data_IF_597770182725
#
_entry.id   IF_597770182725
#
_cell.length_a   1.000
_cell.length_b   1.000
_cell.length_c   1.000
_cell.angle_alpha   90.00
_cell.angle_beta   90.00
_cell.angle_gamma   90.00
#
_symmetry.space_group_name_H-M   'P 1'
#
loop_
_entity.id
_entity.type
_entity.pdbx_description
1 polymer ?
#
# COMPACT_ATOMS: atom_id res chain seq x y z
N UNK A 1 -65.64 84.53 -28.50
CA UNK A 1 -63.90 84.74 -28.97
C UNK A 1 -63.47 83.89 -27.71
N UNK A 2 -62.96 82.47 -28.17
CA UNK A 2 -62.56 81.24 -27.84
C UNK A 2 -60.94 81.06 -27.96
N UNK A 3 -60.23 81.41 -26.54
CA UNK A 3 -58.74 81.53 -26.51
C UNK A 3 -58.64 79.68 -26.41
N UNK A 4 -57.74 78.93 -27.52
CA UNK A 4 -57.17 77.99 -27.33
C UNK A 4 -55.98 77.65 -26.40
N UNK A 5 -56.27 76.81 -25.28
CA UNK A 5 -54.65 76.80 -24.30
C UNK A 5 -54.15 75.37 -25.32
N UNK A 6 -53.15 75.36 -25.57
CA UNK A 6 -51.86 74.61 -26.07
C UNK A 6 -51.41 73.88 -24.90
N UNK A 7 -51.49 72.69 -24.65
CA UNK A 7 -50.64 71.93 -23.49
C UNK A 7 -49.51 71.04 -23.97
N UNK A 8 -48.48 71.69 -23.47
CA UNK A 8 -46.75 70.89 -24.07
C UNK A 8 -47.18 69.80 -23.15
N UNK A 9 -46.98 68.42 -23.59
CA UNK A 9 -46.39 67.16 -23.48
C UNK A 9 -45.46 66.93 -23.15
N UNK A 10 -44.14 67.10 -22.02
CA UNK A 10 -42.77 66.57 -21.99
C UNK A 10 -42.75 65.06 -21.95
N UNK A 11 -41.41 64.23 -22.78
CA UNK A 11 -41.76 63.24 -22.87
C UNK A 11 -40.66 63.02 -21.67
N UNK A 12 -40.70 62.55 -20.79
CA UNK A 12 -39.16 61.94 -20.01
C UNK A 12 -38.86 60.72 -20.10
N UNK A 13 -38.07 60.79 -20.88
CA UNK A 13 -37.07 59.35 -21.38
C UNK A 13 -36.15 58.59 -19.88
N UNK A 14 -36.56 57.57 -19.46
CA UNK A 14 -36.16 57.47 -18.30
C UNK A 14 -34.82 56.43 -19.39
N UNK A 15 -34.19 56.46 -19.01
CA UNK A 15 -32.40 55.94 -19.50
C UNK A 15 -32.30 54.82 -18.46
N UNK A 16 -32.63 53.55 -17.90
CA UNK A 16 -32.42 52.59 -17.51
C UNK A 16 -31.37 52.19 -17.63
N UNK A 17 -29.87 52.77 -17.08
CA UNK A 17 -28.61 51.73 -17.26
C UNK A 17 -28.78 50.43 -16.25
N UNK A 18 -28.89 49.27 -16.87
CA UNK A 18 -28.50 47.96 -17.02
C UNK A 18 -27.05 47.74 -16.53
N UNK A 19 -26.56 47.97 -15.03
CA UNK A 19 -25.47 47.21 -14.78
C UNK A 19 -25.58 45.84 -14.12
N UNK A 20 -24.78 45.31 -15.25
CA UNK A 20 -24.41 43.50 -15.79
C UNK A 20 -23.49 43.44 -14.82
N UNK A 21 -23.97 43.41 -13.70
CA UNK A 21 -23.07 42.78 -12.72
C UNK A 21 -22.50 41.77 -12.93
N UNK A 22 -21.35 40.95 -13.93
CA UNK A 22 -20.78 39.80 -14.33
C UNK A 22 -20.10 39.51 -13.03
N UNK A 23 -20.87 38.31 -11.97
CA UNK A 23 -20.41 37.86 -11.19
C UNK A 23 -19.08 36.75 -11.89
N UNK A 24 -18.13 37.28 -11.33
CA UNK A 24 -16.89 36.15 -11.44
C UNK A 24 -17.29 35.25 -10.76
N UNK A 25 -17.82 33.88 -11.35
CA UNK A 25 -17.43 32.73 -10.34
C UNK A 25 -16.16 32.53 -9.58
N UNK A 26 -16.24 32.13 -8.13
CA UNK A 26 -15.26 32.29 -7.49
C UNK A 26 -14.23 31.19 -8.14
N UNK A 27 -12.61 31.59 -8.51
CA UNK A 27 -11.94 31.12 -8.92
C UNK A 27 -11.83 29.34 -8.36
N UNK A 28 -12.04 28.31 -8.70
CA UNK A 28 -11.70 27.25 -8.37
C UNK A 28 -10.44 27.33 -7.60
N UNK A 29 -10.15 27.48 -5.79
CA UNK A 29 -9.00 27.42 -5.88
C UNK A 29 -8.39 26.15 -5.96
N UNK A 30 -7.16 25.93 -6.96
CA UNK A 30 -6.73 25.39 -7.15
C UNK A 30 -5.41 25.02 -6.28
N UNK A 31 -5.39 24.16 -5.32
CA UNK A 31 -4.99 23.25 -4.67
C UNK A 31 -3.58 23.24 -5.37
N UNK A 32 -2.33 23.28 -5.23
CA UNK A 32 -1.62 22.80 -5.44
C UNK A 32 -1.11 21.36 -4.78
N UNK A 33 -0.14 20.65 -4.93
CA UNK A 33 0.04 19.71 -4.34
C UNK A 33 0.84 19.86 -3.30
N UNK A 34 1.66 20.77 -3.42
CA UNK A 34 2.45 21.23 -2.24
C UNK A 34 1.92 22.10 -0.88
N UNK A 35 0.91 22.60 -1.53
CA UNK A 35 -0.13 23.15 -0.17
C UNK A 35 -0.88 21.45 0.29
N UNK A 36 -1.57 20.81 -0.31
CA UNK A 36 -1.98 19.30 0.04
C UNK A 36 -1.00 18.50 1.08
N UNK A 37 0.13 18.47 0.38
CA UNK A 37 1.54 18.02 1.29
C UNK A 37 1.54 18.66 2.75
N UNK A 38 1.58 19.79 2.56
CA UNK A 38 1.67 21.08 4.08
C UNK A 38 0.70 20.56 4.69
N UNK A 39 -0.56 20.49 4.12
CA UNK A 39 -1.96 20.06 5.16
C UNK A 39 -1.86 18.58 5.82
N UNK A 40 -1.92 17.98 4.87
CA UNK A 40 -2.53 16.35 5.41
C UNK A 40 -1.31 15.54 5.15
N UNK A 41 -0.17 15.55 4.56
CA UNK A 41 0.78 14.95 4.87
C UNK A 41 1.91 14.93 5.86
N UNK A 42 2.37 16.57 6.28
CA UNK A 42 2.90 16.83 6.87
C UNK A 42 3.44 16.67 8.19
N UNK A 43 2.19 16.53 8.89
CA UNK A 43 1.86 16.21 10.28
C UNK A 43 1.32 14.61 10.45
N UNK A 44 0.91 13.87 9.61
CA UNK A 44 0.39 12.51 9.09
C UNK A 44 1.50 11.57 9.57
N UNK A 45 1.07 10.31 10.89
CA UNK A 45 1.66 9.28 10.96
C UNK A 45 2.00 8.40 10.06
N UNK A 46 3.16 8.16 10.16
CA UNK A 46 3.66 7.02 8.76
C UNK A 46 4.00 5.79 9.50
N UNK A 47 3.01 4.37 8.71
CA UNK A 47 3.52 3.10 9.53
C UNK A 47 3.82 2.07 8.39
N UNK A 48 5.16 1.85 9.07
CA UNK A 48 5.53 0.92 7.63
C UNK A 48 4.98 -0.43 8.15
N UNK A 49 4.42 -0.77 6.90
CA UNK A 49 3.55 -2.07 6.97
C UNK A 49 4.39 -3.55 6.19
N UNK A 50 5.69 -3.47 6.23
CA UNK A 50 6.49 -4.49 5.46
C UNK A 50 7.16 -5.28 6.31
N UNK A 51 7.72 -6.39 6.03
CA UNK A 51 8.76 -7.39 6.62
C UNK A 51 9.75 -6.79 5.76
N UNK A 52 11.08 -6.92 6.49
CA UNK A 52 12.49 -6.88 6.56
C UNK A 52 12.79 -8.42 5.58
N UNK A 53 13.05 -8.07 4.23
CA UNK A 53 13.58 -9.43 3.37
C UNK A 53 15.34 -9.35 4.26
N UNK A 54 15.16 -11.13 4.75
CA UNK A 54 16.27 -11.07 5.36
C UNK A 54 16.84 -12.90 5.12
N UNK A 55 17.97 -13.45 5.14
CA UNK A 55 18.46 -14.57 4.92
C UNK A 55 17.77 -15.71 5.54
N UNK A 56 17.63 -15.08 6.96
CA UNK A 56 16.86 -15.99 8.13
C UNK A 56 14.62 -15.94 7.92
N UNK A 57 14.44 -15.39 6.79
CA UNK A 57 12.89 -15.03 6.56
C UNK A 57 12.43 -16.18 6.50
N UNK A 58 11.01 -15.98 7.21
CA UNK A 58 9.92 -17.13 6.44
C UNK A 58 9.61 -17.05 5.01
N UNK A 59 10.04 -18.29 4.34
CA UNK A 59 9.08 -18.41 3.08
C UNK A 59 8.45 -19.55 2.70
N UNK A 60 7.46 -19.22 1.70
CA UNK A 60 7.16 -20.73 1.37
C UNK A 60 7.90 -22.02 1.31
N UNK A 61 7.17 -23.07 1.66
CA UNK A 61 7.70 -24.21 1.39
C UNK A 61 8.63 -24.55 0.30
N UNK A 62 7.53 -23.84 -1.56
CA UNK A 62 8.28 -24.47 -2.55
C UNK A 62 9.76 -23.62 -2.81
N UNK A 63 10.12 -22.80 -1.85
CA UNK A 63 11.06 -21.39 -2.58
C UNK A 63 12.13 -21.86 -1.73
N UNK A 64 13.66 -21.38 -2.18
CA UNK A 64 14.80 -21.56 -0.96
C UNK A 64 14.55 -19.93 -0.30
N UNK A 65 15.10 -19.91 1.16
CA UNK A 65 15.47 -18.54 1.34
C UNK A 65 16.89 -17.85 0.70
N UNK A 66 16.75 -16.64 0.59
CA UNK A 66 17.34 -15.33 -0.01
C UNK A 66 18.95 -15.92 0.57
N UNK A 67 19.92 -15.30 -0.66
CA UNK A 67 21.32 -15.14 -0.04
C UNK A 67 21.91 -13.78 -0.26
N UNK A 68 22.21 -13.45 0.84
CA UNK A 68 22.73 -12.05 0.70
C UNK A 68 24.70 -12.31 0.87
N UNK A 69 25.32 -11.56 0.26
CA UNK A 69 26.64 -11.73 0.16
C UNK A 69 27.18 -9.95 -0.57
N UNK A 70 28.40 -9.92 -0.52
CA UNK A 70 28.98 -9.03 -1.08
C UNK A 70 29.33 -8.97 -2.64
N UNK A 71 29.15 -8.07 -3.26
CA UNK A 71 29.31 -8.29 -4.78
C UNK A 71 30.58 -8.58 -5.19
N UNK A 72 31.03 -8.99 -6.11
CA UNK A 72 32.29 -9.44 -7.07
C UNK A 72 32.39 -8.24 -7.73
N UNK A 73 33.42 -7.76 -7.59
CA UNK A 73 34.00 -7.38 -8.86
C UNK A 73 34.50 -7.83 -10.17
N UNK A 74 33.85 -8.05 -10.92
CA UNK A 74 34.08 -8.54 -12.23
C UNK A 74 35.25 -9.00 -13.17
N UNK A 75 36.14 -7.69 -12.64
CA UNK A 75 37.44 -6.96 -13.25
C UNK A 75 38.75 -7.78 -12.65
N UNK A 76 38.62 -7.58 -11.14
CA UNK A 76 39.94 -8.55 -9.90
C UNK A 76 39.24 -9.71 -9.27
N UNK A 77 37.94 -10.28 -9.43
CA UNK A 77 37.66 -11.57 -8.97
C UNK A 77 37.20 -11.17 -7.26
N UNK A 78 37.80 -9.74 -6.85
CA UNK A 78 37.57 -9.47 -5.72
C UNK A 78 36.07 -9.13 -4.92
N UNK A 79 35.64 -9.52 -3.54
CA UNK A 79 34.22 -8.69 -2.90
C UNK A 79 34.48 -7.05 -3.08
N UNK A 80 33.67 -6.03 -3.16
CA UNK A 80 33.72 -4.55 -3.20
C UNK A 80 33.65 -4.63 -1.25
N UNK A 81 34.90 -4.38 -0.81
CA UNK A 81 34.79 -3.83 0.41
C UNK A 81 35.00 -2.59 1.15
N UNK A 82 34.43 -1.84 1.98
CA UNK A 82 35.27 -0.80 2.55
C UNK A 82 36.45 -0.56 2.86
N UNK A 83 37.16 -1.15 2.92
CA UNK A 83 38.78 -1.01 3.18
C UNK A 83 39.63 -0.65 1.88
N UNK A 84 39.38 -1.63 0.84
CA UNK A 84 40.16 -1.73 -1.02
C UNK A 84 38.95 -0.44 -1.63
N UNK A 85 37.86 -0.45 -1.31
CA UNK A 85 37.20 0.17 -2.36
C UNK A 85 36.81 1.53 -2.04
N UNK A 86 36.59 2.10 -0.97
CA UNK A 86 35.98 2.20 -0.11
C UNK A 86 34.45 2.69 0.24
N UNK A 87 33.84 1.64 -0.54
CA UNK A 87 32.42 1.24 -0.49
C UNK A 87 32.16 -0.20 -0.19
N UNK A 88 30.70 -0.69 0.00
CA UNK A 88 30.33 -2.17 -0.32
C UNK A 88 29.66 -2.15 -1.00
N UNK A 89 28.83 -3.12 -2.19
CA UNK A 89 27.70 -3.37 -2.80
C UNK A 89 27.33 -4.92 -2.40
N UNK A 90 26.05 -4.68 -2.34
CA UNK A 90 25.52 -6.05 -1.71
C UNK A 90 25.02 -6.70 -2.95
N UNK A 91 25.50 -7.57 -3.12
CA UNK A 91 24.85 -8.85 -4.07
C UNK A 91 23.58 -9.79 -3.71
N UNK A 92 22.30 -9.53 -4.17
CA UNK A 92 21.14 -10.68 -3.68
C UNK A 92 20.98 -11.49 -4.79
N UNK A 93 20.58 -13.21 -4.37
CA UNK A 93 19.94 -14.32 -5.02
C UNK A 93 18.99 -14.61 -4.61
N UNK A 94 17.59 -14.26 -5.12
CA UNK A 94 16.56 -14.63 -4.65
C UNK A 94 15.58 -16.07 -5.67
N UNK A 95 15.38 -16.42 -4.66
CA UNK A 95 14.49 -18.05 -5.51
C UNK A 95 13.22 -17.67 -6.37
N UNK A 96 12.54 -16.33 -5.91
CA UNK A 96 11.56 -15.40 -6.59
C UNK A 96 11.28 -14.31 -6.57
N UNK A 97 10.40 -13.59 -6.66
CA UNK A 97 10.15 -12.29 -7.06
C UNK A 97 9.09 -11.57 -5.42
N UNK A 98 8.30 -13.31 -4.99
CA UNK A 98 7.75 -13.19 -4.04
C UNK A 98 7.90 -13.40 -2.65
N UNK A 99 9.27 -13.44 -2.27
CA UNK A 99 9.90 -13.54 -1.38
C UNK A 99 9.02 -12.39 -0.26
N UNK A 100 8.86 -12.52 1.46
CA UNK A 100 8.32 -11.42 2.25
C UNK A 100 6.90 -10.74 1.51
N UNK A 101 7.11 -9.29 2.02
CA UNK A 101 5.62 -8.75 1.99
C UNK A 101 5.60 -8.01 0.34
N UNK A 102 4.76 -8.62 -0.82
CA UNK A 102 5.16 -8.22 -2.24
C UNK A 102 3.81 -8.58 -2.82
N UNK A 103 3.18 -8.21 -3.85
CA UNK A 103 2.80 -8.20 -4.64
C UNK A 103 2.79 -9.37 -5.45
N UNK A 104 1.44 -10.02 -6.20
CA UNK A 104 1.43 -10.93 -7.02
C UNK A 104 0.50 -10.24 -8.42
N UNK A 105 1.05 -9.50 -9.30
CA UNK A 105 -0.11 -9.29 -10.57
C UNK A 105 -0.47 -10.90 -10.74
N UNK A 106 -1.50 -10.41 -12.11
CA UNK A 106 -2.63 -11.66 -12.29
C UNK A 106 -1.89 -12.47 -13.23
N UNK A 107 -0.64 -11.52 -13.71
CA UNK A 107 0.17 -12.52 -14.51
C UNK A 107 0.79 -14.03 -13.86
N UNK A 108 1.15 -14.30 -12.52
CA UNK A 108 1.35 -15.48 -11.47
C UNK A 108 0.57 -16.53 -11.73
N UNK A 109 -1.24 -16.84 -12.09
CA UNK A 109 -1.58 -17.43 -12.72
C UNK A 109 -2.18 -17.39 -13.99
N UNK A 110 -2.25 -16.28 -14.67
CA UNK A 110 -2.61 -16.39 -16.34
C UNK A 110 -1.77 -15.01 -17.17
N UNK A 111 -0.83 -16.15 -17.74
CA UNK A 111 -0.36 -15.14 -18.52
C UNK A 111 -0.94 -14.23 -19.37
N UNK A 112 -1.87 -14.33 -19.60
CA UNK A 112 -2.66 -13.14 -20.59
C UNK A 112 -3.23 -11.61 -20.33
N UNK A 113 -2.81 -12.12 -18.33
CA UNK A 113 -2.90 -10.78 -17.75
C UNK A 113 -1.39 -9.84 -17.55
N UNK A 114 -1.44 -8.79 -17.17
CA UNK A 114 -0.54 -7.78 -17.19
C UNK A 114 0.58 -8.41 -15.76
N UNK A 115 1.82 -8.33 -16.31
CA UNK A 115 2.61 -8.54 -15.30
C UNK A 115 3.21 -7.49 -14.42
N UNK A 116 4.21 -7.63 -13.78
CA UNK A 116 4.46 -6.59 -12.52
C UNK A 116 4.81 -5.21 -12.74
N UNK A 117 5.62 -5.38 -14.05
CA UNK A 117 6.06 -3.83 -14.30
C UNK A 117 5.22 -3.62 -15.76
N UNK A 118 3.82 -4.14 -15.98
CA UNK A 118 2.78 -3.75 -16.55
C UNK A 118 1.90 -2.49 -15.69
N UNK A 119 2.03 -3.19 -14.42
CA UNK A 119 0.96 -2.55 -13.47
C UNK A 119 0.86 -1.26 -13.58
N UNK A 120 -0.48 -0.38 -13.32
CA UNK A 120 -0.42 1.43 -13.87
C UNK A 120 -0.07 2.38 -12.73
N UNK A 121 1.11 3.29 -13.16
CA UNK A 121 1.32 4.05 -12.03
C UNK A 121 0.45 4.51 -10.78
N UNK A 122 -0.78 4.39 -11.20
CA UNK A 122 -2.30 4.98 -10.62
C UNK A 122 -2.60 4.23 -9.32
N UNK A 123 -1.29 3.02 -9.26
CA UNK A 123 -1.63 1.96 -8.08
C UNK A 123 -0.49 2.87 -6.55
N UNK A 124 0.09 3.99 -7.18
CA UNK A 124 0.99 4.03 -6.12
C UNK A 124 0.24 4.91 -4.86
N UNK A 125 -0.75 5.49 -4.82
CA UNK A 125 -1.46 6.04 -3.52
C UNK A 125 -2.93 5.99 -3.75
N UNK A 126 -3.78 5.55 -2.33
CA UNK A 126 -5.01 4.43 -2.57
C UNK A 126 -5.96 4.57 -1.24
N UNK A 127 -7.10 4.87 -0.97
CA UNK A 127 -7.48 4.72 0.08
C UNK A 127 -7.22 3.84 1.01
N UNK A 128 -7.04 3.33 1.96
CA UNK A 128 -7.11 2.00 3.11
C UNK A 128 -7.82 2.02 3.91
N UNK A 129 -8.28 0.52 3.86
CA UNK A 129 -8.79 -0.11 4.66
C UNK A 129 -8.21 -1.21 5.23
N UNK A 130 -8.63 -1.41 6.61
CA UNK A 130 -8.30 -2.53 7.81
C UNK A 130 -9.44 -3.34 8.02
N UNK A 131 -9.50 -4.73 7.77
CA UNK A 131 -10.43 -5.45 8.25
C UNK A 131 -10.56 -6.20 9.36
N UNK A 132 -10.23 -6.61 10.64
CA UNK A 132 -9.95 -7.30 11.35
C UNK A 132 -10.76 -8.09 12.18
N UNK A 133 -9.94 -9.60 11.48
CA UNK A 133 -10.83 -10.48 11.87
C UNK A 133 -9.46 -11.19 13.42
N UNK A 134 -8.67 -10.22 13.71
CA UNK A 134 -7.48 -11.15 14.58
C UNK A 134 -8.83 -11.59 15.95
N UNK A 135 -9.73 -11.15 16.64
CA UNK A 135 -10.37 -11.56 17.48
C UNK A 135 -10.48 -13.16 17.25
N UNK A 136 -11.16 -13.44 16.31
CA UNK A 136 -11.76 -14.64 15.96
C UNK A 136 -10.34 -15.55 15.20
N UNK A 137 -9.36 -15.20 14.64
CA UNK A 137 -8.01 -15.97 14.48
C UNK A 137 -7.77 -16.55 16.04
N UNK A 138 -7.48 -15.28 16.63
CA UNK A 138 -6.91 -16.15 18.27
C UNK A 138 -8.04 -17.21 18.64
N UNK A 139 -9.35 -17.36 18.34
CA UNK A 139 -9.88 -18.71 18.76
C UNK A 139 -10.03 -19.95 17.90
N UNK A 140 -9.56 -19.24 16.49
CA UNK A 140 -9.40 -20.45 15.60
C UNK A 140 -8.23 -19.91 14.72
N UNK A 141 -6.74 -20.50 14.83
CA UNK A 141 -6.20 -20.09 13.88
C UNK A 141 -7.00 -20.04 12.07
N UNK A 142 -7.30 -21.13 11.99
CA UNK A 142 -7.81 -21.16 10.48
C UNK A 142 -9.05 -20.12 10.38
N UNK A 143 -9.28 -19.33 11.19
CA UNK A 143 -10.41 -18.30 11.02
C UNK A 143 -10.11 -17.93 9.56
N UNK A 144 -11.58 -17.88 8.26
CA UNK A 144 -11.56 -17.44 7.45
C UNK A 144 -12.42 -16.35 7.02
N UNK A 145 -11.94 -14.82 6.92
CA UNK A 145 -12.90 -13.81 7.00
C UNK A 145 -13.83 -14.41 5.29
N UNK A 146 -15.39 -13.67 6.30
CA UNK A 146 -16.40 -14.17 5.34
C UNK A 146 -17.58 -12.84 5.22
N UNK A 147 -17.99 -12.75 3.99
CA UNK A 147 -18.59 -12.02 3.54
C UNK A 147 -20.08 -11.29 5.27
N UNK A 148 -20.21 -11.88 5.81
CA UNK A 148 -20.54 -11.09 7.24
C UNK A 148 -19.76 -10.60 8.17
N UNK A 149 -18.57 -10.79 7.96
CA UNK A 149 -17.53 -9.86 8.62
C UNK A 149 -17.25 -8.42 7.47
N UNK A 150 -17.45 -8.65 6.45
CA UNK A 150 -17.51 -7.08 5.38
C UNK A 150 -18.71 -6.47 5.98
N UNK A 151 -19.98 -7.07 6.09
CA UNK A 151 -21.09 -6.23 6.31
C UNK A 151 -20.99 -6.53 7.64
N UNK A 152 -20.55 -6.25 8.77
CA UNK A 152 -20.69 -6.19 10.04
C UNK A 152 -19.60 -4.77 9.94
N UNK A 153 -18.63 -5.04 9.62
CA UNK A 153 -17.52 -3.32 9.34
C UNK A 153 -18.10 -2.50 8.80
N UNK A 154 -18.90 -2.49 7.53
CA UNK A 154 -19.64 -1.41 7.07
C UNK A 154 -21.00 -1.11 7.63
N UNK A 155 -21.21 -1.85 8.32
CA UNK A 155 -22.53 -1.34 9.48
C UNK A 155 -21.37 -0.34 10.38
N UNK A 156 -20.43 -0.32 10.90
CA UNK A 156 -19.71 0.67 11.72
C UNK A 156 -18.82 1.59 11.01
N UNK A 157 -18.36 1.24 10.01
CA UNK A 157 -17.52 2.00 9.42
C UNK A 157 -17.68 2.93 8.29
N UNK A 158 -19.13 2.27 7.27
CA UNK A 158 -19.56 2.91 6.45
C UNK A 158 -19.05 1.73 5.03
N UNK A 159 -19.42 2.44 3.68
CA UNK A 159 -19.59 1.24 2.84
C UNK A 159 -17.58 1.93 2.32
N UNK A 160 -17.13 0.23 2.15
CA UNK A 160 -15.89 0.05 2.00
C UNK A 160 -15.47 1.33 0.47
N UNK A 161 -14.65 1.98 0.06
CA UNK A 161 -14.09 3.05 -0.91
C UNK A 161 -13.61 2.39 -1.78
N UNK A 162 -14.45 2.78 -3.46
CA UNK A 162 -14.71 2.42 -4.70
C UNK A 162 -12.85 2.54 -4.36
N UNK A 163 -11.77 1.67 -5.51
CA UNK A 163 -10.46 1.54 -6.11
C UNK A 163 -9.66 1.45 -4.56
N UNK A 164 -10.29 1.42 -2.92
CA UNK A 164 -9.54 1.04 -1.89
C UNK A 164 -8.48 -0.35 -2.22
N UNK A 165 -7.42 -0.16 -1.46
CA UNK A 165 -6.68 -1.24 -0.87
C UNK A 165 -7.45 -1.68 0.38
N UNK A 166 -7.92 -2.71 0.71
CA UNK A 166 -8.32 -3.53 1.34
C UNK A 166 -7.43 -4.85 2.32
N UNK A 167 -6.75 -4.58 3.61
CA UNK A 167 -6.12 -5.34 4.36
C UNK A 167 -6.93 -6.33 5.18
N UNK A 168 -6.51 -7.67 5.31
CA UNK A 168 -7.13 -8.22 6.22
C UNK A 168 -6.10 -8.29 7.33
N UNK A 169 -6.59 -7.57 8.45
CA UNK A 169 -5.43 -7.93 9.97
C UNK A 169 -6.46 -9.33 10.88
N UNK A 170 -5.50 -10.13 10.90
CA UNK A 170 -4.96 -11.38 11.66
C UNK A 170 -4.20 -11.54 12.78
N UNK A 171 -3.46 -10.58 12.85
CA UNK A 171 -2.59 -10.60 13.87
C UNK A 171 -1.18 -11.91 13.51
N UNK A 172 -1.42 -12.65 12.29
CA UNK A 172 -0.45 -13.57 11.73
C UNK A 172 1.12 -13.33 11.41
N UNK A 173 1.25 -11.52 11.34
CA UNK A 173 2.52 -11.09 11.04
C UNK A 173 3.44 -11.51 12.19
N UNK A 174 2.77 -11.12 13.38
CA UNK A 174 3.36 -11.19 14.67
C UNK A 174 4.21 -12.67 14.67
N UNK A 175 4.04 -13.55 14.37
CA UNK A 175 4.51 -14.83 14.09
C UNK A 175 5.90 -14.69 13.11
N UNK A 176 6.29 -13.83 12.50
CA UNK A 176 7.06 -13.84 11.02
C UNK A 176 8.23 -14.27 11.55
N UNK A 177 8.81 -14.02 13.03
CA UNK A 177 9.93 -14.28 13.76
C UNK A 177 10.04 -15.61 14.27
N UNK A 178 8.80 -16.29 14.01
CA UNK A 178 8.76 -17.91 14.96
C UNK A 178 8.64 -18.97 13.91
N UNK A 179 9.74 -20.14 13.84
CA UNK A 179 9.83 -21.31 13.60
C UNK A 179 8.66 -21.16 13.09
N UNK A 180 8.32 -21.87 11.71
CA UNK A 180 7.05 -22.39 11.25
C UNK A 180 5.89 -21.69 10.83
N UNK A 181 6.42 -20.44 10.49
CA UNK A 181 5.15 -19.25 10.53
C UNK A 181 4.68 -19.38 8.41
N UNK A 182 5.45 -20.19 7.79
CA UNK A 182 4.91 -20.48 6.22
C UNK A 182 4.95 -22.02 6.81
N UNK A 183 4.84 -22.14 7.46
CA UNK A 183 4.38 -24.31 7.87
C UNK A 183 3.32 -24.34 8.88
N UNK A 184 2.38 -24.21 9.14
CA UNK A 184 1.34 -23.68 9.76
C UNK A 184 0.33 -24.56 8.48
N UNK A 185 -0.33 -25.68 9.44
CA UNK A 185 -1.43 -26.28 8.29
C UNK A 185 -2.56 -25.70 8.46
N UNK A 186 -2.61 -24.49 9.22
CA UNK A 186 -4.11 -23.47 9.19
C UNK A 186 -3.41 -22.49 9.82
N UNK A 187 -3.89 -21.50 8.96
CA UNK A 187 -3.54 -20.33 9.14
C UNK A 187 -4.79 -19.21 8.94
N UNK A 188 -5.06 -18.21 9.01
CA UNK A 188 -6.05 -17.40 8.60
C UNK A 188 -6.08 -17.06 6.75
N UNK A 189 -7.45 -16.66 6.33
CA UNK A 189 -7.57 -16.59 5.20
C UNK A 189 -8.64 -15.75 4.60
N UNK A 190 -9.32 -15.78 3.29
CA UNK A 190 -10.38 -15.39 3.08
C UNK A 190 -11.09 -16.22 1.71
N UNK A 191 -12.21 -16.00 2.25
CA UNK A 191 -13.47 -16.62 1.66
C UNK A 191 -14.03 -16.15 0.43
N UNK A 192 -13.89 -16.87 -0.31
CA UNK A 192 -14.17 -16.98 -2.08
C UNK A 192 -15.56 -15.87 -2.17
N UNK A 193 -16.94 -15.61 -1.54
CA UNK A 193 -17.95 -15.29 -1.34
C UNK A 193 -17.07 -13.61 -0.91
N UNK A 194 -16.37 -13.68 0.38
CA UNK A 194 -15.88 -12.19 0.49
C UNK A 194 -14.69 -11.77 -0.53
N UNK A 195 -13.98 -12.38 -1.12
CA UNK A 195 -13.64 -11.85 -2.54
C UNK A 195 -14.05 -11.34 -3.60
N UNK A 196 -15.36 -11.83 -3.96
CA UNK A 196 -15.74 -11.49 -5.03
C UNK A 196 -16.66 -10.49 -4.21
N UNK A 197 -17.29 -10.23 -3.48
CA UNK A 197 -17.88 -9.15 -2.82
C UNK A 197 -17.27 -7.78 -2.58
N UNK A 198 -15.65 -7.80 -2.41
CA UNK A 198 -14.84 -7.01 -2.14
C UNK A 198 -14.46 -6.25 -3.73
N UNK A 199 -14.79 -7.12 -4.91
CA UNK A 199 -13.52 -7.10 -6.01
C UNK A 199 -15.30 -6.81 -7.17
N UNK A 200 -16.14 -7.17 -6.82
CA UNK A 200 -17.52 -7.00 -7.93
C UNK A 200 -18.25 -5.70 -7.59
N UNK A 201 -19.01 -6.31 -5.59
CA UNK A 201 -19.43 -5.16 -5.62
C UNK A 201 -18.84 -3.82 -4.92
N UNK A 202 -17.79 -3.89 -4.23
CA UNK A 202 -16.65 -2.77 -3.73
C UNK A 202 -15.85 -2.30 -4.33
N UNK A 203 -15.42 -2.82 -5.73
CA UNK A 203 -14.57 -2.56 -6.79
C UNK A 203 -13.21 -2.18 -5.87
N UNK A 204 -13.16 -2.57 -5.44
CA UNK A 204 -11.38 -2.45 -4.63
C UNK A 204 -10.19 -2.55 -5.55
N UNK A 205 -9.47 -1.92 -5.80
CA UNK A 205 -7.93 -2.36 -6.05
C UNK A 205 -7.82 -3.65 -6.28
N UNK A 206 -7.57 -3.85 -4.80
CA UNK A 206 -7.10 -5.44 -4.60
C UNK A 206 -7.10 -5.42 -2.85
N UNK A 207 -7.13 -6.34 -2.95
CA UNK A 207 -6.66 -6.96 -1.07
C UNK A 207 -5.83 -7.43 -0.59
N UNK A 208 -5.34 -7.68 0.19
CA UNK A 208 -4.09 -8.28 0.90
C UNK A 208 -4.20 -8.86 2.64
N UNK A 209 -3.01 -9.81 2.64
CA UNK A 209 -3.35 -10.01 4.27
C UNK A 209 -1.78 -10.49 4.73
N UNK A 210 -1.69 -10.96 6.01
CA UNK A 210 -0.45 -11.43 6.45
C UNK A 210 0.00 -12.53 6.46
N UNK A 211 -0.25 -13.89 5.92
CA UNK A 211 0.06 -15.14 5.60
C UNK A 211 0.83 -14.87 4.09
N UNK A 212 1.23 -16.01 4.12
CA UNK A 212 1.55 -16.46 2.27
C UNK A 212 0.78 -16.97 1.51
N UNK A 213 -0.59 -17.03 2.06
CA UNK A 213 -0.88 -17.30 0.79
C UNK A 213 -2.96 -17.47 1.18
N UNK A 214 -3.57 -17.02 0.53
CA UNK A 214 -4.91 -16.19 0.65
C UNK A 214 -6.28 -17.02 1.12
N UNK A 215 -6.04 -18.83 0.99
CA UNK A 215 -6.64 -19.53 1.70
C UNK A 215 -6.13 -20.85 1.70
N UNK A 216 -7.02 -21.54 2.29
CA UNK A 216 -6.11 -23.30 2.46
C UNK A 216 -6.92 -24.31 1.26
N UNK A 217 -7.58 -23.54 0.63
CA UNK A 217 -8.63 -24.96 -0.22
C UNK A 217 -7.42 -25.50 -0.86
N UNK A 218 -7.90 -26.85 -1.61
CA UNK A 218 -6.38 -27.74 -1.90
C UNK A 218 -6.12 -27.03 -3.36
N UNK A 219 -6.81 -26.49 -4.30
CA UNK A 219 -6.64 -25.54 -5.12
C UNK A 219 -6.83 -23.77 -5.10
N UNK A 220 -6.38 -23.18 -3.26
CA UNK A 220 -6.28 -22.15 -4.26
C UNK A 220 -7.67 -21.38 -4.71
N UNK A 221 -8.84 -21.89 -4.41
CA UNK A 221 -10.07 -21.53 -4.91
C UNK A 221 -9.98 -19.59 -4.54
N UNK A 222 -9.74 -18.90 -3.92
CA UNK A 222 -9.80 -17.44 -3.67
C UNK A 222 -8.15 -17.14 -4.65
N UNK A 223 -7.24 -17.57 -4.38
CA UNK A 223 -6.27 -17.10 -5.06
C UNK A 223 -6.10 -17.02 -6.67
N UNK A 224 -6.83 -18.22 -7.44
CA UNK A 224 -6.90 -19.00 -8.70
C UNK A 224 -7.91 -17.65 -8.85
N UNK A 225 -9.10 -17.46 -8.36
CA UNK A 225 -10.04 -16.83 -9.08
C UNK A 225 -9.72 -15.53 -9.06
N UNK A 226 -8.91 -14.55 -7.97
CA UNK A 226 -8.29 -13.62 -8.02
C UNK A 226 -7.54 -13.04 -9.72
N UNK A 227 -6.70 -14.07 -9.56
CA UNK A 227 -5.35 -14.08 -10.79
C UNK A 227 -6.19 -14.21 -11.99
N UNK A 228 -6.89 -15.47 -12.22
CA UNK A 228 -7.93 -15.63 -13.33
C UNK A 228 -8.51 -14.49 -14.04
N UNK A 229 -9.12 -13.26 -13.10
CA UNK A 229 -10.33 -12.44 -13.18
C UNK A 229 -9.24 -10.89 -13.39
N UNK A 230 -8.04 -11.11 -13.37
CA UNK A 230 -7.20 -10.21 -13.68
C UNK A 230 -6.85 -9.13 -12.66
N UNK A 231 -7.29 -9.60 -11.26
CA UNK A 231 -6.74 -8.55 -9.81
C UNK A 231 -5.38 -9.51 -9.55
N UNK A 232 -5.15 -8.32 -8.76
CA UNK A 232 -3.73 -8.14 -7.90
C UNK A 232 -3.73 -9.07 -6.25
N UNK A 233 -3.10 -8.87 -5.47
CA UNK A 233 -3.08 -9.27 -3.97
C UNK A 233 -1.82 -8.66 -3.53
N UNK A 234 -1.77 -8.21 -2.39
CA UNK A 234 -0.55 -8.26 -1.50
C UNK A 234 -0.17 -9.50 -0.28
N UNK A 235 0.33 -9.91 0.25
CA UNK A 235 1.04 -10.61 0.83
C UNK A 235 1.58 -10.65 2.08
N UNK A 236 1.95 -11.32 3.26
CA UNK A 236 2.91 -11.26 4.14
C UNK A 236 2.68 -9.28 4.19
N UNK A 237 2.05 -8.89 4.55
CA UNK A 237 1.80 -7.45 5.16
C UNK A 237 1.74 -7.52 6.48
N UNK A 238 2.44 -6.87 7.43
CA UNK A 238 3.29 -6.55 8.17
C UNK A 238 2.42 -5.09 9.34
N UNK A 239 2.40 -5.18 10.52
CA UNK A 239 1.72 -3.85 11.65
C UNK A 239 0.31 -3.41 11.20
N UNK A 240 -0.60 -4.18 10.83
CA UNK A 240 -1.90 -3.82 10.61
C UNK A 240 -2.07 -3.92 11.84
N UNK A 241 -1.95 -3.98 12.77
CA UNK A 241 -2.47 -4.21 14.40
C UNK A 241 -2.54 -2.55 14.70
N UNK A 242 -1.15 -1.91 13.96
CA UNK A 242 -1.03 -0.25 13.63
C UNK A 242 -1.69 0.53 12.66
N UNK A 243 -2.38 0.21 11.97
CA UNK A 243 -3.18 1.26 11.42
C UNK A 243 -4.41 0.75 11.41
N UNK A 244 -5.35 2.53 11.63
CA UNK A 244 -6.73 2.74 11.99
C UNK A 244 -7.73 1.29 10.50
N UNK A 245 -8.55 0.87 10.92
CA UNK A 245 -9.92 0.67 10.31
C UNK A 245 -10.30 1.34 9.37
N UNK A 246 -10.44 3.17 9.00
CA UNK A 246 -10.63 3.76 8.38
C UNK A 246 -9.76 5.22 8.46
N UNK A 247 -9.68 6.12 7.17
CA UNK A 247 -8.96 6.86 7.54
C UNK A 247 -7.73 7.41 6.57
N UNK A 248 -7.41 6.56 6.77
CA UNK A 248 -5.66 6.14 6.14
C UNK A 248 -5.34 6.19 4.65
N UNK A 249 -4.55 7.02 3.66
CA UNK A 249 -3.88 6.23 2.54
C UNK A 249 -3.07 5.47 3.07
N UNK A 250 -2.38 4.41 1.80
CA UNK A 250 -1.65 3.90 1.62
C UNK A 250 -0.70 4.02 -0.12
N UNK A 251 0.91 4.22 0.36
CA UNK A 251 1.79 4.70 -0.17
C UNK A 251 1.89 2.91 -1.06
N UNK A 252 2.05 2.91 -1.94
CA UNK A 252 2.79 1.38 -2.62
C UNK A 252 3.88 1.66 -3.79
N UNK A 253 4.96 1.03 -3.06
CA UNK A 253 5.83 0.77 -3.70
C UNK A 253 6.29 -0.71 -4.00
N UNK A 254 6.50 -1.01 -5.51
CA UNK A 254 7.10 -2.26 -5.41
C UNK A 254 8.31 -2.27 -6.89
N UNK A 255 9.24 -3.56 -6.74
CA UNK A 255 10.25 -3.91 -7.90
C UNK A 255 9.31 -4.06 -9.30
N UNK A 256 10.01 -3.31 -10.12
CA UNK A 256 9.33 -3.44 -11.69
C UNK A 256 10.45 -4.43 -11.92
N UNK A 257 10.51 -5.44 -11.98
CA UNK A 257 11.04 -6.56 -12.86
C UNK A 257 9.93 -6.54 -14.16
N UNK A 258 10.84 -6.80 -15.19
CA UNK A 258 10.57 -7.06 -16.64
C UNK A 258 9.63 -8.43 -16.56
N UNK A 259 8.39 -8.35 -16.57
CA UNK A 259 7.43 -9.66 -16.74
C UNK A 259 7.47 -10.44 -15.73
N UNK A 260 8.01 -10.27 -14.58
CA UNK A 260 7.75 -10.78 -13.06
C UNK A 260 6.68 -10.97 -12.90
N UNK A 261 6.24 -12.37 -12.10
CA UNK A 261 4.85 -12.71 -11.62
C UNK A 261 4.59 -11.56 -10.08
N UNK A 262 5.47 -11.65 -9.68
CA UNK A 262 4.92 -10.52 -8.27
C UNK A 262 6.60 -9.59 -8.10
N UNK A 263 6.20 -8.99 -6.80
CA UNK A 263 7.25 -7.78 -6.91
C UNK A 263 6.94 -7.79 -5.50
N UNK A 264 9.02 -7.83 -4.85
CA UNK A 264 8.73 -6.94 -3.69
C UNK A 264 8.06 -6.01 -3.34
N UNK A 265 7.67 -5.71 -2.26
CA UNK A 265 6.16 -4.33 -2.15
C UNK A 265 7.06 -3.85 -1.03
N UNK A 266 7.13 -2.52 -0.81
CA UNK A 266 6.82 -1.48 0.48
C UNK A 266 5.55 -0.82 0.82
N UNK A 267 4.88 -1.20 1.62
CA UNK A 267 3.72 -0.51 2.16
C UNK A 267 3.64 0.39 3.33
N UNK A 268 3.11 1.66 2.80
CA UNK A 268 3.08 2.64 4.33
C UNK A 268 1.89 3.12 3.95
N UNK A 269 1.42 2.91 5.27
CA UNK A 269 0.40 3.86 5.68
C UNK A 269 0.54 5.17 6.33
N UNK A 270 -0.16 6.17 5.85
CA UNK A 270 -0.67 7.43 5.99
C UNK A 270 -1.77 8.05 6.59
N UNK A 271 -1.29 7.52 8.25
CA UNK A 271 -2.50 7.57 9.09
C UNK A 271 -2.99 9.33 9.62
N UNK A 272 -4.10 9.41 10.35
CA UNK A 272 -4.40 10.99 10.45
C UNK A 272 -3.12 11.03 11.76
N UNK A 273 -3.04 12.42 11.82
CA UNK A 273 -2.32 13.03 13.14
C UNK A 273 -2.08 12.91 14.34
N UNK A 274 -3.58 12.59 14.69
CA UNK A 274 -3.86 12.21 16.38
C UNK A 274 -3.53 10.51 16.13
N UNK A 275 -3.36 10.04 15.14
CA UNK A 275 -2.78 8.55 15.40
C UNK A 275 -2.07 8.28 16.58
N UNK A 276 -2.52 6.93 17.35
CA UNK A 276 -1.29 7.09 18.33
C UNK A 276 -0.13 6.12 17.32
N UNK A 277 -0.11 5.55 16.83
CA UNK A 277 0.81 4.67 16.06
C UNK A 277 1.77 5.47 14.96
N UNK A 278 2.55 4.56 14.82
CA UNK A 278 3.71 6.28 13.41
C UNK A 278 4.60 7.11 14.03
N UNK A 279 5.04 7.60 12.96
CA UNK A 279 6.08 8.46 13.41
C UNK A 279 5.64 9.66 12.15
N UNK A 280 6.09 10.89 12.92
CA UNK A 280 5.56 12.02 11.69
C UNK A 280 6.96 12.67 11.27
N UNK A 281 6.87 13.60 10.13
CA UNK A 281 7.60 13.92 9.29
C UNK A 281 8.32 14.86 10.85
N UNK A 282 9.22 15.10 11.17
CA UNK A 282 9.92 16.44 12.22
C UNK A 282 10.03 15.46 13.43
N UNK A 283 9.47 14.47 13.62
CA UNK A 283 9.61 13.67 14.68
C UNK A 283 10.75 12.98 14.77
N UNK A 284 11.59 13.24 13.25
CA UNK A 284 12.51 11.90 13.12
C UNK A 284 13.61 13.28 12.32
N UNK A 285 14.59 12.36 12.00
CA UNK A 285 15.69 13.80 11.20
C UNK A 285 15.70 13.29 10.12
N UNK A 286 14.92 13.62 9.06
CA UNK A 286 15.62 13.12 7.04
C UNK A 286 16.34 13.13 6.92
N UNK A 287 17.14 14.95 7.49
CA UNK A 287 18.41 15.23 6.43
C UNK A 287 19.55 16.12 7.39
N UNK A 288 20.63 15.86 6.99
CA UNK A 288 21.11 14.42 7.09
C UNK A 288 21.08 13.45 8.22
N UNK A 289 21.34 12.44 7.69
CA UNK A 289 20.24 11.11 8.36
C UNK A 289 21.64 10.84 9.56
N UNK A 290 21.14 10.72 11.07
CA UNK A 290 22.13 9.83 11.67
C UNK A 290 23.08 8.97 11.73
N UNK A 291 24.37 8.92 12.09
CA UNK A 291 24.89 7.33 12.37
C UNK A 291 24.25 6.95 12.87
N UNK A 292 23.37 5.70 12.52
CA UNK A 292 22.77 4.80 13.25
C UNK A 292 22.47 3.53 11.91
N UNK A 293 23.41 2.62 12.23
CA UNK A 293 23.08 1.10 12.45
C UNK A 293 22.83 -0.04 13.36
N UNK A 294 21.42 -0.44 13.22
CA UNK A 294 21.67 -1.55 14.14
C UNK A 294 22.19 -3.05 13.67
N UNK A 295 22.03 -3.12 12.57
CA UNK A 295 22.16 -4.50 11.88
C UNK A 295 23.50 -5.17 11.23
N UNK A 296 24.43 -3.54 11.08
CA UNK A 296 25.91 -3.55 10.56
C UNK A 296 26.75 -4.87 11.76
N UNK A 297 27.04 -5.74 11.19
CA UNK A 297 28.22 -6.86 11.82
C UNK A 297 28.82 -6.65 10.68
N UNK A 298 30.69 -6.58 11.52
CA UNK A 298 31.61 -6.38 10.91
C UNK A 298 32.68 -7.75 10.76
N UNK A 299 33.45 -8.37 9.50
CA UNK A 299 34.28 -9.15 9.57
C UNK A 299 35.41 -8.05 9.63
N UNK A 300 35.94 -8.07 9.84
CA UNK A 300 36.98 -7.07 9.92
C UNK A 300 37.91 -7.84 9.62
N UNK A 301 38.66 -8.75 9.02
CA UNK A 301 39.50 -9.54 8.21
C UNK A 301 39.25 -8.85 7.08
N UNK A 302 37.54 -9.56 6.59
CA UNK A 302 37.45 -8.96 5.11
C UNK A 302 37.69 -7.68 4.49
N UNK A 303 36.51 -6.80 5.46
CA UNK A 303 36.35 -5.31 5.25
C UNK A 303 35.15 -5.26 5.16
N UNK A 304 33.96 -6.05 5.02
CA UNK A 304 32.95 -6.45 4.64
C UNK A 304 32.31 -6.68 6.06
N UNK A 305 30.50 -6.19 5.36
CA UNK A 305 29.32 -6.65 6.29
C UNK A 305 28.88 -8.35 6.88
N UNK A 306 28.62 -8.88 7.61
CA UNK A 306 28.41 -10.35 7.74
C UNK A 306 27.04 -10.38 7.47
N UNK A 307 26.42 -11.05 6.74
CA UNK A 307 24.94 -11.10 6.54
C UNK A 307 24.88 -12.77 6.70
N UNK A 308 24.01 -13.29 7.91
CA UNK A 308 23.24 -14.24 8.47
C UNK A 308 21.73 -14.56 8.13
#
# INVERSE_FOLDING_TARGET
MYMKKTVLSGLFLSLSILLSSCATAPAKNKIDMWQAYDQYFKNAKYVDMTHTISPSMPVWDGFGPPIFSPAINPLSGKSYNYREEGFEATRYILSCDQLGTHIDAPAHWDPEYPAIDELPATFAVRPLVIISVAGKVAKNPGYHLTLADLLEWEKVNGQIPEGSVVFIRSDWSQLWSTPGFARKKSFPGIKLEALKFLHLERKILFQGHEPLDTDMTASLEGESWLMHNGYAQAEAVANLDKVPEKGALVIIGYTKFQGGTGGFARFIAICPPDWKYGVAIGEVKDSPLPKMNKTLKWDFNLGVRVRN
#
